data_IF_013589219405
#
_entry.id   IF_013589219405
#
_cell.length_a   1.000
_cell.length_b   1.000
_cell.length_c   1.000
_cell.angle_alpha   90.00
_cell.angle_beta   90.00
_cell.angle_gamma   90.00
#
_symmetry.space_group_name_H-M   'P 1'
#
loop_
_entity.id
_entity.type
_entity.pdbx_description
1 polymer ?
#
# COMPACT_ATOMS: atom_id res chain seq x y z
N UNK A 1 20.03 -18.45 0.72
CA UNK A 1 18.96 -19.18 0.87
C UNK A 1 17.61 -17.60 0.38
N UNK A 2 17.50 -17.65 -0.50
CA UNK A 2 16.28 -16.87 -1.44
C UNK A 2 14.80 -17.19 -0.37
N UNK A 3 14.67 -15.50 0.62
CA UNK A 3 13.32 -15.99 0.91
C UNK A 3 12.11 -15.33 -0.13
N UNK A 4 11.30 -16.32 -0.14
CA UNK A 4 10.56 -15.96 -1.07
C UNK A 4 9.28 -15.14 -0.59
N UNK A 5 8.43 -14.51 -1.10
CA UNK A 5 8.53 -12.89 -0.46
C UNK A 5 6.89 -13.61 0.16
N UNK A 6 6.09 -13.11 1.05
CA UNK A 6 5.27 -13.18 1.79
C UNK A 6 3.48 -12.34 1.07
N UNK A 7 3.84 -12.53 -0.13
CA UNK A 7 2.63 -11.45 -0.47
C UNK A 7 1.20 -12.10 -1.08
N UNK A 8 1.24 -13.03 -1.38
CA UNK A 8 0.34 -13.96 -2.03
C UNK A 8 -0.93 -14.83 -1.34
N UNK A 9 -1.14 -14.67 -0.01
CA UNK A 9 -2.08 -15.28 0.52
C UNK A 9 -3.15 -14.20 1.37
N UNK A 10 -3.56 -13.09 0.66
CA UNK A 10 -4.29 -11.96 1.20
C UNK A 10 -5.35 -11.65 0.28
N UNK A 11 -5.29 -11.71 -0.79
CA UNK A 11 -5.65 -11.62 -2.28
C UNK A 11 -6.12 -12.44 -2.91
N UNK A 12 -7.25 -13.26 -2.53
CA UNK A 12 -7.98 -14.48 -3.07
C UNK A 12 -9.21 -14.34 -2.59
N UNK A 13 -10.00 -13.16 -2.83
CA UNK A 13 -11.46 -12.77 -2.46
C UNK A 13 -11.65 -11.64 -2.86
N UNK A 14 -11.68 -11.17 -4.29
CA UNK A 14 -12.86 -10.16 -4.71
C UNK A 14 -12.71 -10.60 -6.50
N UNK A 15 -13.34 -11.47 -6.75
CA UNK A 15 -14.13 -11.81 -8.08
C UNK A 15 -15.12 -10.66 -8.00
N UNK A 16 -15.14 -9.91 -8.38
CA UNK A 16 -16.67 -9.12 -9.54
C UNK A 16 -17.74 -8.86 -8.72
N UNK A 17 -17.73 -7.40 -8.23
CA UNK A 17 -18.92 -6.84 -8.26
C UNK A 17 -19.13 -5.72 -9.14
N UNK A 18 -18.91 -5.73 -10.39
CA UNK A 18 -19.57 -4.33 -11.46
C UNK A 18 -20.92 -3.92 -10.82
N UNK A 19 -20.43 -2.65 -10.15
CA UNK A 19 -21.19 -1.73 -9.82
C UNK A 19 -21.56 -0.49 -10.94
N UNK A 20 -22.75 -0.55 -11.22
CA UNK A 20 -22.84 0.32 -12.41
C UNK A 20 -22.63 1.99 -12.14
N UNK A 21 -20.98 1.95 -13.02
CA UNK A 21 -21.27 3.41 -13.58
C UNK A 21 -22.00 4.19 -14.46
N UNK A 22 -22.65 5.04 -14.07
CA UNK A 22 -23.49 5.89 -14.84
C UNK A 22 -23.13 6.42 -16.19
N UNK A 23 -23.90 5.83 -17.47
CA UNK A 23 -23.30 5.77 -18.99
C UNK A 23 -23.75 7.35 -18.87
N UNK A 24 -22.58 8.50 -18.72
CA UNK A 24 -22.52 9.96 -18.88
C UNK A 24 -21.32 10.70 -18.56
N UNK A 25 -19.90 10.40 -19.01
CA UNK A 25 -18.77 10.98 -19.58
C UNK A 25 -17.90 10.36 -18.79
N UNK A 26 -16.36 10.45 -19.34
CA UNK A 26 -15.64 10.34 -19.66
C UNK A 26 -14.16 9.05 -19.55
N UNK A 27 -13.75 8.90 -20.55
CA UNK A 27 -12.42 7.97 -20.86
C UNK A 27 -11.99 7.52 -19.18
N UNK A 28 -12.05 6.35 -18.65
CA UNK A 28 -11.75 6.05 -17.31
C UNK A 28 -10.38 5.68 -17.49
N UNK A 29 -9.74 6.23 -17.18
CA UNK A 29 -8.14 6.52 -16.60
C UNK A 29 -7.83 6.17 -15.09
N UNK A 30 -7.28 5.75 -14.96
CA UNK A 30 -6.83 4.81 -13.42
C UNK A 30 -5.32 4.57 -13.79
N UNK A 31 -4.65 5.41 -12.41
CA UNK A 31 -3.00 5.31 -12.15
C UNK A 31 -3.37 4.07 -10.99
N UNK A 32 -2.56 3.15 -10.50
CA UNK A 32 -2.32 2.12 -9.33
C UNK A 32 -0.75 2.28 -9.22
N UNK A 33 -0.30 2.92 -8.07
CA UNK A 33 0.71 2.34 -7.20
C UNK A 33 0.69 1.81 -6.05
N UNK A 34 -0.46 1.33 -5.43
CA UNK A 34 -0.69 0.56 -4.38
C UNK A 34 -0.79 -1.20 -4.52
N UNK A 35 0.18 -1.44 -5.19
CA UNK A 35 0.45 -2.94 -6.20
C UNK A 35 1.83 -2.47 -7.46
N UNK A 36 1.53 -3.30 -8.59
CA UNK A 36 2.07 -2.98 -9.66
C UNK A 36 1.80 -1.81 -9.78
N UNK A 37 2.64 -1.06 -10.98
CA UNK A 37 2.46 0.42 -11.18
C UNK A 37 1.86 0.06 -12.50
N UNK A 38 0.74 0.16 -12.81
CA UNK A 38 -0.52 -0.08 -13.91
C UNK A 38 -0.72 1.52 -14.42
N UNK A 39 -0.86 1.76 -15.65
CA UNK A 39 -1.41 2.96 -16.11
C UNK A 39 -2.96 2.09 -17.02
N UNK A 40 -3.84 2.59 -16.42
CA UNK A 40 -4.90 1.60 -17.29
C UNK A 40 -6.20 3.05 -17.94
N UNK A 41 -6.43 3.07 -19.25
CA UNK A 41 -7.30 3.92 -19.91
C UNK A 41 -8.47 2.97 -20.41
N UNK A 42 -9.64 3.25 -20.44
CA UNK A 42 -10.57 2.44 -21.14
C UNK A 42 -10.33 0.86 -21.42
N UNK A 43 -9.85 0.18 -20.18
CA UNK A 43 -9.54 -1.03 -20.28
C UNK A 43 -8.70 -1.39 -20.98
N UNK A 44 -7.54 -0.62 -21.66
CA UNK A 44 -6.04 -1.24 -21.79
C UNK A 44 -5.05 -0.85 -20.62
N UNK A 45 -4.12 -1.30 -21.21
CA UNK A 45 -2.52 -1.69 -20.50
C UNK A 45 -2.15 -0.68 -21.40
N UNK A 46 -1.55 0.79 -20.70
CA UNK A 46 -0.36 1.91 -21.04
C UNK A 46 0.75 1.63 -20.13
N UNK A 47 1.02 0.74 -19.98
CA UNK A 47 1.94 0.52 -18.52
C UNK A 47 3.19 0.43 -19.26
N UNK A 48 4.69 1.54 -18.97
CA UNK A 48 5.76 1.52 -19.87
C UNK A 48 6.62 0.24 -19.56
N UNK A 49 6.75 -0.64 -20.63
CA UNK A 49 7.76 -1.62 -19.63
C UNK A 49 9.17 -1.66 -20.45
N UNK A 50 9.45 -0.38 -20.21
CA UNK A 50 10.92 -0.01 -20.02
C UNK A 50 11.06 0.51 -18.73
N UNK A 51 11.54 -0.48 -17.90
CA UNK A 51 12.09 -0.28 -17.20
C UNK A 51 12.45 1.48 -16.17
N UNK A 52 13.24 1.77 -16.77
CA UNK A 52 13.80 3.18 -16.76
C UNK A 52 12.61 4.23 -16.69
N UNK A 53 11.89 4.16 -17.64
CA UNK A 53 10.56 5.21 -18.03
C UNK A 53 9.42 4.79 -17.05
N UNK A 54 8.95 3.28 -16.80
CA UNK A 54 8.14 2.82 -15.66
C UNK A 54 8.69 3.87 -13.92
N UNK A 55 10.51 3.78 -14.02
CA UNK A 55 10.87 4.37 -12.64
C UNK A 55 10.62 5.69 -12.45
N UNK A 56 11.05 6.76 -13.86
CA UNK A 56 10.79 7.77 -13.62
C UNK A 56 9.19 8.79 -13.50
N UNK A 57 8.01 7.59 -14.38
CA UNK A 57 6.41 7.64 -14.05
C UNK A 57 6.77 7.60 -12.76
N UNK A 58 6.64 6.66 -11.98
CA UNK A 58 6.51 6.13 -10.46
C UNK A 58 6.92 7.33 -9.66
N UNK A 59 8.05 7.78 -9.93
CA UNK A 59 8.25 9.10 -8.95
C UNK A 59 7.46 10.30 -9.09
N UNK A 60 7.10 10.53 -10.67
CA UNK A 60 6.55 11.52 -10.49
C UNK A 60 4.94 11.05 -10.47
N UNK A 61 4.14 9.89 -10.79
CA UNK A 61 2.89 9.89 -9.74
C UNK A 61 3.10 9.69 -8.71
N UNK A 62 3.84 9.75 -8.09
CA UNK A 62 3.71 9.25 -6.24
C UNK A 62 3.75 10.73 -5.61
N UNK A 63 4.05 11.41 -6.30
CA UNK A 63 4.33 12.99 -6.58
C UNK A 63 3.09 13.77 -6.98
N UNK A 64 2.53 13.47 -7.45
CA UNK A 64 1.44 13.77 -8.41
C UNK A 64 0.88 15.58 -7.97
N UNK A 65 0.51 16.41 -9.09
CA UNK A 65 0.23 17.48 -8.75
C UNK A 65 1.46 18.06 -8.01
N UNK A 66 2.56 17.55 -7.78
CA UNK A 66 3.64 18.23 -6.90
C UNK A 66 4.99 18.65 -8.28
N UNK A 67 5.87 19.56 -8.24
CA UNK A 67 7.18 19.54 -8.86
C UNK A 67 7.87 18.98 -8.56
N UNK A 68 8.55 17.99 -9.46
CA UNK A 68 9.64 16.85 -9.31
C UNK A 68 10.87 17.30 -10.19
N UNK A 69 12.02 18.08 -9.63
CA UNK A 69 13.11 18.77 -9.68
C UNK A 69 13.87 17.73 -10.87
N UNK A 70 14.00 17.79 -11.80
CA UNK A 70 15.00 17.14 -12.86
C UNK A 70 16.39 16.28 -12.14
N UNK A 71 16.98 17.09 -11.18
CA UNK A 71 18.01 16.43 -10.21
C UNK A 71 17.67 15.46 -9.54
N UNK A 72 16.30 15.59 -9.00
CA UNK A 72 15.85 13.95 -8.07
C UNK A 72 15.76 13.35 -9.17
N UNK A 73 14.88 13.56 -10.28
CA UNK A 73 15.12 12.07 -11.24
C UNK A 73 16.45 11.62 -11.54
N UNK A 74 17.39 12.47 -11.80
CA UNK A 74 18.73 11.76 -12.02
C UNK A 74 18.88 10.89 -11.05
N UNK A 75 18.72 11.63 -9.57
CA UNK A 75 19.37 11.15 -7.97
C UNK A 75 18.39 9.92 -8.22
N UNK A 76 17.37 9.60 -8.50
CA UNK A 76 16.63 8.13 -8.17
C UNK A 76 17.30 7.38 -9.24
N UNK A 77 17.17 7.37 -10.69
CA UNK A 77 17.92 6.66 -11.68
C UNK A 77 18.86 6.06 -11.80
N UNK A 78 20.45 6.69 -11.05
CA UNK A 78 21.78 6.81 -11.10
C UNK A 78 21.97 7.13 -9.91
N UNK A 79 21.71 7.35 -8.33
CA UNK A 79 22.00 7.78 -7.27
C UNK A 79 23.39 8.93 -7.49
N UNK A 80 24.26 7.98 -7.19
CA UNK A 80 25.78 8.54 -7.39
C UNK A 80 26.74 8.73 -8.74
N UNK A 81 26.18 7.85 -9.90
CA UNK A 81 26.81 7.92 -10.97
C UNK A 81 26.16 8.63 -11.77
N UNK A 82 25.62 9.61 -11.72
CA UNK A 82 24.98 9.66 -13.37
C UNK A 82 25.65 10.01 -14.56
N UNK A 83 25.23 9.50 -15.90
CA UNK A 83 26.33 9.46 -17.00
C UNK A 83 26.32 11.18 -17.48
N UNK A 84 26.91 11.47 -18.24
CA UNK A 84 26.99 12.90 -19.03
C UNK A 84 26.00 13.38 -19.54
N UNK A 85 25.12 12.19 -19.88
CA UNK A 85 24.05 12.51 -20.81
C UNK A 85 22.95 12.48 -19.93
N UNK A 86 22.81 12.64 -18.61
CA UNK A 86 21.50 12.09 -17.73
C UNK A 86 20.63 12.99 -18.04
N UNK A 87 20.74 14.36 -18.11
CA UNK A 87 19.75 15.47 -18.36
C UNK A 87 18.94 15.22 -19.86
N UNK A 88 19.54 14.59 -21.05
CA UNK A 88 19.47 14.78 -21.83
C UNK A 88 18.59 13.21 -21.96
N UNK A 89 18.73 12.25 -21.30
CA UNK A 89 18.33 10.78 -21.13
C UNK A 89 16.58 11.00 -20.38
N UNK A 90 16.80 12.08 -19.50
CA UNK A 90 15.40 12.25 -18.39
C UNK A 90 14.33 12.93 -19.89
N UNK A 91 15.08 13.50 -20.39
CA UNK A 91 14.31 14.10 -21.62
C UNK A 91 13.73 13.41 -22.38
N UNK A 92 14.53 12.29 -22.79
CA UNK A 92 13.83 10.94 -23.86
C UNK A 92 12.66 10.53 -22.82
N UNK A 93 12.90 10.09 -21.44
CA UNK A 93 11.71 9.49 -20.58
C UNK A 93 10.69 10.40 -20.81
N UNK A 94 10.61 11.72 -20.21
CA UNK A 94 9.83 12.48 -19.88
C UNK A 94 9.15 12.66 -21.36
N UNK A 95 9.75 12.75 -22.91
CA UNK A 95 8.91 12.44 -24.04
C UNK A 95 8.17 11.06 -24.49
N UNK A 96 8.85 9.97 -23.93
CA UNK A 96 8.29 8.95 -23.86
C UNK A 96 6.99 8.79 -23.19
N UNK A 97 7.01 8.87 -21.73
CA UNK A 97 6.10 9.14 -20.97
C UNK A 97 4.64 10.04 -21.49
N UNK A 98 5.13 11.30 -22.16
CA UNK A 98 3.64 11.66 -22.86
C UNK A 98 3.00 11.39 -23.98
N UNK A 99 4.28 10.82 -24.81
CA UNK A 99 2.78 9.81 -25.98
C UNK A 99 2.47 8.76 -25.04
N UNK A 100 2.93 8.33 -24.04
CA UNK A 100 1.95 7.39 -23.56
C UNK A 100 0.96 7.76 -22.81
N UNK A 101 0.76 9.25 -22.14
CA UNK A 101 -0.35 9.88 -21.59
C UNK A 101 -1.50 9.97 -22.48
N UNK A 102 -0.64 10.53 -23.71
CA UNK A 102 -1.55 11.03 -25.04
C UNK A 102 -2.11 9.67 -25.52
N UNK A 103 -1.74 8.95 -25.60
CA UNK A 103 -2.26 7.82 -26.14
C UNK A 103 -3.16 6.69 -25.29
N UNK A 104 -2.98 7.06 -23.43
CA UNK A 104 -3.93 6.83 -22.89
C UNK A 104 -5.06 7.59 -23.02
N UNK A 105 -4.95 8.90 -23.92
CA UNK A 105 -6.27 9.82 -23.04
C UNK A 105 -6.07 10.67 -21.98
N UNK A 106 -5.21 10.68 -21.22
CA UNK A 106 -5.15 11.28 -20.02
C UNK A 106 -5.14 13.18 -20.55
N UNK A 107 -6.11 13.46 -19.45
CA UNK A 107 -6.81 14.63 -19.40
C UNK A 107 -7.90 15.08 -20.47
N UNK A 108 -8.71 16.46 -19.80
CA UNK A 108 -9.53 16.95 -20.82
C UNK A 108 -9.56 17.60 -21.67
N UNK A 109 -9.65 17.75 -22.69
CA UNK A 109 -9.51 19.00 -23.48
C UNK A 109 -8.94 20.21 -23.22
N UNK A 110 -7.08 19.92 -24.32
CA UNK A 110 -6.36 20.47 -24.08
C UNK A 110 -5.23 20.79 -23.39
N UNK A 111 -5.55 20.15 -21.85
CA UNK A 111 -4.53 20.39 -20.46
C UNK A 111 -3.49 19.30 -20.45
N UNK A 112 -2.38 19.59 -20.75
CA UNK A 112 -0.96 18.82 -20.42
C UNK A 112 -0.78 18.16 -19.64
N UNK A 113 -1.12 16.63 -19.78
CA UNK A 113 -1.30 15.77 -18.35
C UNK A 113 0.52 15.59 -17.63
N UNK A 114 1.61 15.84 -18.52
CA UNK A 114 2.77 16.54 -18.03
C UNK A 114 3.29 17.60 -18.52
N UNK A 115 3.52 18.24 -17.67
CA UNK A 115 4.03 19.88 -17.63
C UNK A 115 5.40 20.30 -17.18
N UNK A 116 6.34 20.65 -18.17
CA UNK A 116 7.62 21.29 -18.20
C UNK A 116 7.33 22.26 -17.18
N UNK A 117 7.76 22.50 -15.61
CA UNK A 117 7.73 23.62 -14.88
C UNK A 117 9.05 23.70 -14.14
N UNK A 118 9.82 24.56 -14.67
CA UNK A 118 11.28 24.54 -13.77
C UNK A 118 11.16 24.80 -12.37
N UNK A 119 11.97 23.69 -11.67
CA UNK A 119 13.06 23.35 -11.97
C UNK A 119 12.99 21.93 -12.70
N UNK A 120 11.67 21.32 -12.82
CA UNK A 120 11.44 19.97 -13.57
C UNK A 120 9.93 19.81 -13.65
N UNK A 121 9.39 19.07 -13.83
CA UNK A 121 8.44 18.52 -14.35
C UNK A 121 7.01 17.97 -13.17
N UNK A 122 6.35 18.24 -13.72
CA UNK A 122 4.93 17.96 -12.98
C UNK A 122 3.85 17.18 -13.53
N UNK A 123 3.44 15.93 -12.87
CA UNK A 123 2.06 15.10 -13.35
C UNK A 123 1.50 15.50 -12.80
N UNK A 124 0.60 15.69 -13.75
CA UNK A 124 -1.19 16.45 -13.56
C UNK A 124 -2.21 14.92 -13.36
N UNK A 125 -2.64 14.45 -12.56
CA UNK A 125 -3.94 13.70 -12.65
C UNK A 125 -4.72 14.14 -11.42
N UNK A 126 -5.88 13.61 -11.92
CA UNK A 126 -7.43 13.83 -10.65
C UNK A 126 -7.22 13.23 -9.79
N UNK A 127 -7.48 13.71 -8.12
CA UNK A 127 -7.52 12.62 -7.25
C UNK A 127 -8.19 11.37 -7.85
N UNK A 128 -9.41 11.22 -8.56
CA UNK A 128 -10.17 10.21 -8.43
C UNK A 128 -9.36 9.05 -9.60
N UNK A 129 -8.77 9.34 -10.17
CA UNK A 129 -7.58 8.74 -11.10
C UNK A 129 -6.76 7.81 -10.60
N UNK A 130 -6.07 8.04 -8.72
CA UNK A 130 -4.91 7.69 -8.29
C UNK A 130 -5.72 6.87 -7.50
N UNK A 131 -4.94 5.73 -7.37
CA UNK A 131 -5.32 5.00 -6.18
C UNK A 131 -4.76 5.15 -4.79
N UNK A 132 -3.68 6.14 -5.08
CA UNK A 132 -2.99 6.32 -3.70
C UNK A 132 -3.70 7.91 -3.28
N UNK A 133 -4.65 8.33 -3.72
CA UNK A 133 -4.75 9.76 -3.34
C UNK A 133 -6.36 8.84 -3.23
N UNK A 134 -7.63 8.10 -3.60
CA UNK A 134 -8.42 7.82 -3.17
C UNK A 134 -7.71 7.05 -1.63
N UNK A 135 -6.76 6.10 -1.54
CA UNK A 135 -7.04 5.78 -0.11
C UNK A 135 -6.34 6.62 0.83
N UNK A 136 -5.61 7.80 0.41
CA UNK A 136 -5.52 8.78 1.04
C UNK A 136 -7.10 9.35 2.04
N UNK A 137 -7.84 9.56 0.90
CA UNK A 137 -9.04 10.34 1.42
C UNK A 137 -9.91 8.84 2.45
N UNK A 138 -10.11 7.57 1.99
CA UNK A 138 -10.74 6.98 2.78
C UNK A 138 -9.98 6.72 3.71
N UNK A 139 -8.55 6.02 4.27
CA UNK A 139 -8.22 6.83 5.12
C UNK A 139 -8.46 7.91 6.27
N UNK A 140 -8.62 8.76 5.71
CA UNK A 140 -8.40 10.02 6.51
C UNK A 140 -10.00 9.63 7.09
N UNK A 141 -10.89 9.83 6.04
CA UNK A 141 -12.45 9.45 6.80
C UNK A 141 -13.16 8.96 7.65
N UNK A 142 -12.23 7.09 7.30
CA UNK A 142 -12.04 5.98 8.25
C UNK A 142 -11.47 6.34 9.35
N UNK A 143 -10.08 7.49 9.79
CA UNK A 143 -9.76 7.98 10.71
C UNK A 143 -11.20 8.78 11.84
N UNK A 144 -11.48 9.89 10.78
CA UNK A 144 -12.51 10.73 11.35
C UNK A 144 -14.09 9.77 12.05
N UNK A 145 -14.14 9.11 11.30
CA UNK A 145 -15.36 8.42 11.84
C UNK A 145 -15.14 7.56 13.20
N UNK A 146 -13.48 7.32 13.05
CA UNK A 146 -13.37 6.50 14.76
C UNK A 146 -13.79 6.83 15.39
N UNK A 147 -12.40 8.72 15.30
CA UNK A 147 -12.69 9.81 16.59
C UNK A 147 -13.95 10.03 17.07
N UNK A 148 -15.42 9.74 16.48
CA UNK A 148 -16.76 10.19 16.22
C UNK A 148 -17.14 8.61 17.14
N UNK A 149 -16.42 7.64 16.87
CA UNK A 149 -17.19 6.34 17.43
C UNK A 149 -17.96 5.23 16.59
N UNK A 150 -18.20 6.43 15.56
CA UNK A 150 -18.77 5.64 14.12
C UNK A 150 -18.49 4.28 13.57
N UNK A 151 -17.93 3.48 14.83
CA UNK A 151 -16.97 1.99 14.40
C UNK A 151 -17.38 1.23 12.64
N UNK A 152 -18.47 1.12 13.03
CA UNK A 152 -19.09 0.18 11.73
C UNK A 152 -18.41 1.45 10.40
N UNK A 153 -19.15 2.74 10.43
CA UNK A 153 -18.63 3.11 9.55
C UNK A 153 -17.15 3.86 8.81
N UNK A 154 -16.51 3.75 10.09
CA UNK A 154 -15.66 3.41 9.95
C UNK A 154 -14.17 2.16 9.57
N UNK A 155 -15.08 1.18 10.01
CA UNK A 155 -14.55 -0.39 9.33
C UNK A 155 -14.77 -0.28 7.93
N UNK A 156 -15.86 0.35 7.63
CA UNK A 156 -15.82 0.28 5.64
C UNK A 156 -15.17 0.71 4.83
N UNK A 157 -15.08 2.01 5.45
CA UNK A 157 -13.89 3.00 4.79
C UNK A 157 -12.40 2.66 4.92
N UNK A 158 -12.06 2.19 6.26
CA UNK A 158 -10.90 1.66 6.55
C UNK A 158 -10.76 0.40 5.39
N UNK A 159 -11.77 -0.76 5.04
CA UNK A 159 -11.13 -1.98 4.43
C UNK A 159 -11.26 -1.72 2.94
N UNK A 160 -12.32 -0.44 2.35
CA UNK A 160 -12.13 -0.33 1.15
C UNK A 160 -11.01 0.94 1.08
N UNK A 161 -10.27 1.26 1.74
CA UNK A 161 -8.96 1.80 1.78
C UNK A 161 -7.65 0.77 1.60
N UNK A 162 -7.98 -0.79 2.51
CA UNK A 162 -7.32 -1.94 2.42
C UNK A 162 -7.19 -2.85 0.97
N UNK A 163 -8.76 -2.37 0.31
CA UNK A 163 -8.71 -3.35 -0.87
C UNK A 163 -8.24 -2.60 -1.86
N UNK A 164 -7.63 -1.05 -1.87
CA UNK A 164 -7.01 -0.45 -3.27
C UNK A 164 -5.51 -1.21 -3.15
N UNK A 165 -5.05 -2.05 -2.20
CA UNK A 165 -3.64 -2.60 -2.01
C UNK A 165 -3.61 -4.30 -2.75
N UNK A 166 -3.18 -4.41 -3.58
CA UNK A 166 -2.80 -6.06 -4.69
C UNK A 166 -1.74 -6.68 -4.13
N UNK A 167 -0.56 -5.78 -4.15
CA UNK A 167 1.00 -6.89 -3.60
C UNK A 167 1.31 -5.58 -2.67
N UNK A 168 3.09 -5.79 -2.85
CA UNK A 168 3.77 -4.25 -2.44
C UNK A 168 3.49 -3.87 -2.79
N UNK A 169 3.49 -2.57 -2.86
CA UNK A 169 3.32 -0.84 -3.83
C UNK A 169 4.59 -0.74 -4.59
N UNK A 170 4.19 -0.43 -5.69
CA UNK A 170 5.52 -0.28 -6.86
C UNK A 170 6.11 -1.93 -7.10
N UNK A 171 5.49 -2.45 -6.71
CA UNK A 171 6.30 -4.26 -7.38
C UNK A 171 6.81 -4.21 -7.90
N UNK A 172 6.64 -3.69 -9.39
CA UNK A 172 7.04 -3.90 -10.60
C UNK A 172 8.66 -2.57 -10.93
N UNK A 173 8.60 -1.83 -10.17
CA UNK A 173 9.51 -0.68 -10.36
C UNK A 173 10.79 -1.00 -9.39
N UNK A 174 11.95 -0.92 -10.13
CA UNK A 174 12.83 -0.77 -9.22
C UNK A 174 13.22 0.56 -8.87
N UNK A 175 13.47 0.76 -7.53
CA UNK A 175 13.45 1.41 -6.35
C UNK A 175 14.82 2.18 -6.30
N UNK A 176 14.81 3.25 -6.71
CA UNK A 176 16.19 4.38 -6.57
C UNK A 176 16.47 5.13 -4.72
N UNK A 177 17.25 5.84 -4.80
CA UNK A 177 16.59 6.58 -3.51
C UNK A 177 15.54 7.83 -3.25
N UNK A 178 15.24 8.57 -3.84
CA UNK A 178 13.95 8.62 -3.69
C UNK A 178 12.79 8.32 -3.85
N UNK A 179 12.48 6.98 -4.29
CA UNK A 179 11.41 5.69 -4.36
C UNK A 179 11.43 5.26 -2.99
N UNK A 180 12.80 4.51 -2.45
CA UNK A 180 12.54 3.45 -1.35
C UNK A 180 12.05 4.26 -0.07
N UNK A 181 12.42 5.57 -0.01
CA UNK A 181 11.75 6.07 1.29
C UNK A 181 10.28 6.04 1.38
N UNK A 182 9.88 6.51 0.28
CA UNK A 182 8.25 6.97 0.07
C UNK A 182 7.70 5.69 -0.06
N UNK A 183 7.95 4.24 -0.67
CA UNK A 183 7.57 2.84 -0.66
C UNK A 183 7.81 2.50 0.80
N UNK A 184 8.30 2.88 1.70
CA UNK A 184 8.85 2.32 3.41
C UNK A 184 7.38 2.88 3.61
N UNK A 185 7.28 4.56 3.56
CA UNK A 185 6.44 5.33 4.11
C UNK A 185 4.95 4.79 3.83
N UNK A 186 4.43 4.13 3.02
CA UNK A 186 3.26 3.52 1.58
C UNK A 186 3.14 2.10 3.40
N UNK A 187 3.59 1.49 3.19
CA UNK A 187 4.30 0.10 3.94
C UNK A 187 3.55 0.65 5.46
N UNK A 188 4.20 1.58 5.70
CA UNK A 188 3.60 1.89 7.61
C UNK A 188 2.15 2.40 7.37
N UNK A 189 1.91 3.06 6.39
CA UNK A 189 0.65 3.51 6.33
C UNK A 189 -0.75 2.46 6.29
N UNK A 190 -0.14 1.72 5.05
CA UNK A 190 -1.06 0.29 5.31
C UNK A 190 -0.74 -0.45 6.93
N UNK A 191 -0.04 -0.30 7.43
CA UNK A 191 -0.28 -1.19 8.78
C UNK A 191 -0.66 0.05 9.65
N UNK A 192 -0.36 0.94 9.52
CA UNK A 192 -1.72 2.35 10.65
C UNK A 192 -3.23 1.85 9.84
N UNK A 193 -3.55 1.80 9.36
CA UNK A 193 -4.77 1.86 9.01
C UNK A 193 -5.39 0.23 8.48
N UNK A 194 -4.90 -0.63 9.08
CA UNK A 194 -5.22 -1.87 8.99
C UNK A 194 -4.97 -2.32 11.07
N UNK A 195 -4.29 -1.60 11.28
CA UNK A 195 -3.93 -1.53 13.03
C UNK A 195 -5.58 -0.77 13.42
N UNK A 196 -5.96 0.11 12.90
CA UNK A 196 -7.09 0.76 13.08
C UNK A 196 -7.98 -0.23 12.76
N UNK A 197 -8.29 -0.61 11.73
CA UNK A 197 -9.93 -1.46 11.44
C UNK A 197 -9.88 -2.67 12.03
N UNK A 198 -9.07 -3.28 12.24
CA UNK A 198 -9.11 -4.42 13.53
C UNK A 198 -9.38 -3.73 14.91
N UNK A 199 -8.79 -2.32 15.32
CA UNK A 199 -9.61 -1.89 16.44
C UNK A 199 -10.83 -1.32 16.30
N UNK A 200 -11.31 -1.19 15.40
CA UNK A 200 -12.41 -0.71 15.32
C UNK A 200 -13.29 -2.01 15.02
N UNK A 201 -13.04 -3.13 14.71
CA UNK A 201 -14.22 -4.51 14.72
C UNK A 201 -13.91 -4.37 16.14
N UNK A 202 -12.73 -4.63 16.86
CA UNK A 202 -13.02 -5.03 18.29
C UNK A 202 -14.35 -4.12 19.32
N UNK A 203 -13.98 -2.73 18.68
CA UNK A 203 -15.35 -2.20 19.18
C UNK A 203 -16.51 -2.33 19.07
N UNK A 204 -16.24 -3.19 17.96
CA UNK A 204 -18.44 -3.27 17.57
C UNK A 204 -18.60 -5.01 17.89
N UNK A 205 -17.17 -5.34 18.57
CA UNK A 205 -17.27 -6.88 19.06
C UNK A 205 -17.39 -7.81 18.49
N UNK A 206 -17.05 -7.82 17.00
CA UNK A 206 -16.64 -8.39 15.75
C UNK A 206 -15.76 -9.24 16.09
N UNK A 207 -15.66 -9.95 16.98
CA UNK A 207 -14.48 -11.38 17.46
C UNK A 207 -14.18 -12.55 15.93
N UNK A 208 -15.35 -12.85 16.08
CA UNK A 208 -14.52 -14.06 14.80
C UNK A 208 -14.57 -13.47 13.98
N UNK A 209 -14.45 -12.36 13.44
CA UNK A 209 -13.89 -11.78 11.69
C UNK A 209 -12.36 -11.47 11.90
N UNK A 210 -12.32 -10.67 13.76
CA UNK A 210 -10.90 -10.27 13.68
C UNK A 210 -9.97 -11.61 13.61
N UNK A 211 -10.26 -12.94 14.48
CA UNK A 211 -9.59 -13.91 14.58
C UNK A 211 -9.16 -14.82 13.41
N UNK A 212 -10.23 -14.13 12.36
CA UNK A 212 -10.02 -14.89 11.28
C UNK A 212 -8.87 -14.16 10.58
N UNK A 213 -9.15 -12.76 10.32
CA UNK A 213 -8.42 -11.66 9.90
C UNK A 213 -6.62 -12.13 10.00
N UNK A 214 -6.62 -12.17 11.53
CA UNK A 214 -5.15 -12.13 12.03
C UNK A 214 -4.65 -13.59 12.24
N UNK A 215 -5.37 -14.51 11.62
CA UNK A 215 -4.51 -15.83 11.77
C UNK A 215 -3.78 -15.69 10.49
N UNK A 216 -4.81 -15.27 8.98
CA UNK A 216 -4.39 -14.99 8.06
C UNK A 216 -2.84 -13.86 7.97
N UNK A 217 -3.14 -12.66 8.58
CA UNK A 217 -1.74 -12.02 9.08
C UNK A 217 -0.66 -12.59 9.51
N UNK A 218 -0.90 -13.40 10.47
CA UNK A 218 0.00 -14.20 11.19
C UNK A 218 1.05 -15.25 9.85
N UNK A 219 0.47 -15.86 9.28
CA UNK A 219 1.13 -16.31 8.55
C UNK A 219 1.71 -15.66 7.59
N UNK A 220 1.39 -14.11 7.25
CA UNK A 220 1.96 -13.25 6.21
C UNK A 220 2.94 -12.66 6.90
N UNK A 221 2.83 -12.05 7.86
CA UNK A 221 3.80 -11.58 8.65
C UNK A 221 3.85 -12.43 10.21
N UNK A 222 4.97 -13.16 9.99
CA UNK A 222 5.26 -14.16 11.33
C UNK A 222 5.98 -13.35 12.44
N UNK A 223 6.37 -12.32 12.21
CA UNK A 223 7.71 -11.70 12.39
C UNK A 223 6.80 -10.69 13.68
N UNK A 224 5.90 -10.38 13.33
CA UNK A 224 5.03 -8.92 13.67
C UNK A 224 4.28 -9.38 14.97
N UNK A 225 5.03 -8.77 15.97
CA UNK A 225 4.53 -9.30 17.38
C UNK A 225 3.33 -8.52 17.73
N UNK A 226 3.16 -7.36 17.38
CA UNK A 226 1.56 -7.10 16.93
C UNK A 226 0.52 -7.61 16.31
N UNK A 227 0.27 -8.47 15.74
CA UNK A 227 -0.64 -9.22 14.92
C UNK A 227 -0.39 -10.21 15.82
N UNK A 228 0.28 -11.33 16.57
CA UNK A 228 0.44 -11.93 17.63
C UNK A 228 -0.40 -11.28 18.78
N UNK A 229 -0.17 -10.09 19.58
CA UNK A 229 -0.69 -10.35 20.45
C UNK A 229 -2.02 -10.27 19.85
N UNK A 230 -2.47 -9.50 19.23
CA UNK A 230 -3.94 -8.75 18.78
C UNK A 230 -4.86 -10.45 19.08
N UNK A 231 -4.30 -11.07 18.04
CA UNK A 231 -4.80 -12.63 18.15
C UNK A 231 -5.14 -14.04 19.39
N UNK A 232 -3.45 -13.31 20.45
CA UNK A 232 -3.62 -14.13 21.55
C UNK A 232 -4.66 -13.20 22.45
N UNK A 233 -5.20 -11.74 22.24
CA UNK A 233 -6.12 -11.02 23.44
C UNK A 233 -6.95 -11.53 22.99
N UNK A 234 -7.47 -11.56 21.51
CA UNK A 234 -8.90 -11.94 20.48
C UNK A 234 -9.40 -13.37 21.10
N UNK A 235 -8.45 -14.59 20.99
CA UNK A 235 -8.97 -15.78 21.73
C UNK A 235 -9.06 -15.95 23.11
N UNK A 236 -7.80 -15.59 23.44
CA UNK A 236 -8.51 -15.30 25.12
C UNK A 236 -9.87 -15.37 25.85
N UNK A 237 -10.25 -13.91 25.34
CA UNK A 237 -11.37 -12.71 25.69
C UNK A 237 -12.71 -13.94 25.04
N UNK A 238 -12.48 -14.51 24.20
CA UNK A 238 -13.20 -15.51 23.90
C UNK A 238 -13.02 -16.81 24.26
N UNK A 239 -12.64 -17.25 25.38
CA UNK A 239 -12.70 -18.36 26.07
C UNK A 239 -11.79 -19.62 25.48
N UNK A 240 -10.71 -18.84 24.31
CA UNK A 240 -10.08 -20.11 23.33
C UNK A 240 -9.10 -20.00 24.12
N UNK A 241 -8.35 -20.52 25.50
CA UNK A 241 -7.23 -20.26 26.56
C UNK A 241 -6.03 -20.88 25.77
N UNK A 242 -6.70 -22.33 24.78
CA UNK A 242 -5.43 -23.21 24.68
C UNK A 242 -4.78 -22.60 23.77
N UNK A 243 -5.82 -22.44 22.50
CA UNK A 243 -5.55 -21.41 20.95
C UNK A 243 -4.22 -20.47 21.36
N UNK A 244 -5.04 -19.60 22.55
CA UNK A 244 -3.66 -18.31 22.36
C UNK A 244 -2.46 -18.85 23.27
N UNK A 245 -2.74 -19.80 24.22
CA UNK A 245 -1.10 -19.97 24.41
C UNK A 245 -0.53 -20.74 23.43
N UNK A 246 -1.24 -21.25 22.24
CA UNK A 246 -0.73 -22.02 21.34
C UNK A 246 -0.16 -21.18 20.43
N UNK A 247 -0.75 -19.62 20.09
CA UNK A 247 -0.05 -19.20 18.90
C UNK A 247 0.96 -18.19 19.71
N UNK A 248 0.98 -18.25 21.53
CA UNK A 248 2.40 -17.58 22.44
C UNK A 248 3.51 -18.03 21.75
N UNK A 249 3.25 -19.89 22.18
CA UNK A 249 4.33 -20.83 21.80
C UNK A 249 4.91 -20.70 20.26
N UNK A 250 4.05 -20.63 19.05
CA UNK A 250 4.52 -21.12 17.83
C UNK A 250 5.08 -19.02 17.67
N UNK A 251 4.93 -18.27 18.34
CA UNK A 251 5.73 -16.74 18.02
C UNK A 251 7.03 -16.99 18.62
N UNK A 252 6.80 -17.17 19.80
CA UNK A 252 8.78 -17.31 20.67
C UNK A 252 9.19 -18.67 20.15
N UNK A 253 8.89 -19.94 19.55
CA UNK A 253 9.56 -20.41 18.38
C UNK A 253 10.24 -19.63 16.97
N UNK A 254 9.09 -19.12 16.61
CA UNK A 254 9.51 -18.34 15.58
C UNK A 254 11.11 -17.45 15.31
N UNK A 255 10.33 -16.38 16.43
CA UNK A 255 11.23 -15.29 16.87
C UNK A 255 13.13 -16.01 17.23
N UNK A 256 12.85 -16.74 18.44
CA UNK A 256 14.13 -17.51 18.82
C UNK A 256 14.79 -18.10 17.96
N UNK A 257 14.17 -19.14 16.93
CA UNK A 257 14.84 -20.02 15.80
C UNK A 257 15.37 -19.42 14.48
N UNK A 258 14.76 -17.90 14.17
CA UNK A 258 14.46 -17.44 13.28
C UNK A 258 15.61 -15.91 13.32
N UNK A 259 15.20 -15.23 14.21
CA UNK A 259 16.13 -14.41 14.84
C UNK A 259 17.06 -13.95 15.92
N UNK A 260 16.89 -15.21 16.46
CA UNK A 260 17.58 -15.47 17.89
C UNK A 260 17.39 -14.79 19.04
N UNK A 261 16.14 -14.45 18.77
CA UNK A 261 15.56 -13.08 20.18
C UNK A 261 14.64 -13.68 20.90
N UNK A 262 14.25 -13.30 21.87
CA UNK A 262 12.82 -13.82 22.87
C UNK A 262 11.79 -13.08 22.27
N UNK A 263 10.85 -12.69 22.73
CA UNK A 263 9.21 -11.94 22.79
C UNK A 263 9.55 -10.97 23.56
N UNK A 264 9.27 -9.78 22.95
CA UNK A 264 9.22 -8.60 23.40
C UNK A 264 8.12 -8.07 24.66
N UNK A 265 8.52 -7.30 25.76
CA UNK A 265 7.81 -7.31 27.64
C UNK A 265 6.54 -7.23 27.03
N UNK A 266 5.93 -6.76 26.36
CA UNK A 266 4.64 -6.31 26.08
C UNK A 266 3.68 -8.28 26.19
N UNK A 267 4.49 -8.89 25.22
CA UNK A 267 4.30 -10.55 24.79
C UNK A 267 4.76 -10.65 25.95
N UNK A 268 5.14 -11.02 26.58
CA UNK A 268 5.34 -12.04 28.01
C UNK A 268 4.68 -11.62 29.07
N UNK A 269 4.51 -10.65 28.94
CA UNK A 269 2.88 -9.95 30.27
C UNK A 269 2.05 -10.50 29.68
N UNK A 270 1.50 -10.47 28.53
CA UNK A 270 0.37 -11.26 28.09
C UNK A 270 0.30 -12.52 28.65
N UNK A 271 1.12 -13.36 28.31
CA UNK A 271 1.55 -15.00 28.56
C UNK A 271 1.64 -15.13 30.15
N UNK A 272 1.98 -13.77 31.26
CA UNK A 272 1.53 -14.09 32.08
C UNK A 272 1.01 -14.30 33.05
N UNK A 273 -0.29 -13.09 32.06
CA UNK A 273 -1.61 -12.75 32.36
C UNK A 273 -2.88 -14.45 32.01
N UNK A 274 -2.21 -14.78 31.19
CA UNK A 274 -3.20 -16.12 30.20
C UNK A 274 -2.54 -17.08 32.03
N UNK A 275 -1.42 -17.26 31.79
CA UNK A 275 -1.24 -18.35 32.88
C UNK A 275 -1.84 -17.91 34.14
N UNK A 276 -1.70 -16.50 34.80
CA UNK A 276 -2.47 -15.81 35.97
C UNK A 276 -3.89 -16.67 36.18
N UNK A 277 -4.71 -16.37 34.98
CA UNK A 277 -6.22 -16.84 34.78
C UNK A 277 -6.51 -17.72 34.98
#
# INVERSE_FOLDING_TARGET
MAATRPSELRFIHSEMSSTDADPGSGVSFNVRLLGPLTILSQGRDFTPSAPKVLQVFALLALRANKIVPTDTLIEELWDENPPRSANTTVQTYIYQIRRILERAKVGEDDDEPLVTKMPGYILRIRPADLDLHLFDALAAEGRELYEQREYFRSIKALEQALDLWSEGPLSNVKLGPRLLPQVINLRERYRSILQMCIRAKAACGMQADIIADLQELRLTFPYDEWIHEQLILALWQNGRRSDAMGVYRSLREVLSSQLGIDPSPEIEKIHAELLGA
#
